data_IF_190181552991
#
_entry.id   IF_190181552991
#
_cell.length_a   1.000
_cell.length_b   1.000
_cell.length_c   1.000
_cell.angle_alpha   90.00
_cell.angle_beta   90.00
_cell.angle_gamma   90.00
#
_symmetry.space_group_name_H-M   'P 1'
#
loop_
_entity.id
_entity.type
_entity.pdbx_description
1 polymer ?
#
# COMPACT_ATOMS: atom_id res chain seq x y z
N UNK A 1 -9.24 2.72 -27.05
CA UNK A 1 -8.81 1.73 -26.28
C UNK A 1 -9.31 1.64 -24.99
N UNK A 2 -10.51 1.05 -24.29
CA UNK A 2 -10.80 1.39 -22.86
C UNK A 2 -10.19 0.69 -21.63
N UNK A 3 -9.83 1.22 -20.75
CA UNK A 3 -9.05 -0.53 -20.06
C UNK A 3 -9.27 0.56 -18.17
N UNK A 4 -9.71 -0.24 -17.16
CA UNK A 4 -9.56 -0.31 -16.11
C UNK A 4 -7.99 -0.03 -15.61
N UNK A 5 -7.52 0.65 -14.68
CA UNK A 5 -6.43 0.65 -13.79
C UNK A 5 -6.67 0.90 -12.75
N UNK A 6 -6.16 -0.64 -11.59
CA UNK A 6 -6.15 -1.06 -10.33
C UNK A 6 -5.25 -1.26 -9.91
N UNK A 7 -4.80 -1.42 -8.69
CA UNK A 7 -3.21 -2.11 -8.07
C UNK A 7 -3.35 -2.24 -6.29
N UNK A 8 -2.18 -2.66 -5.76
CA UNK A 8 -2.44 -2.52 -4.56
C UNK A 8 -3.56 -3.50 -3.94
N UNK A 9 -3.88 -4.99 -4.63
CA UNK A 9 -4.72 -5.75 -4.24
C UNK A 9 -4.63 -6.16 -3.09
N UNK A 10 -3.20 -6.69 -2.31
CA UNK A 10 -2.82 -7.28 -1.23
C UNK A 10 -3.98 -8.56 -0.87
N UNK A 11 -4.07 -9.32 -1.37
CA UNK A 11 -4.81 -10.65 -1.08
C UNK A 11 -4.09 -10.99 0.42
N UNK A 12 -5.24 -11.23 1.30
CA UNK A 12 -4.24 -12.12 2.17
C UNK A 12 -4.26 -10.99 3.19
N UNK A 13 -4.43 -9.97 3.04
CA UNK A 13 -4.47 -8.54 3.80
C UNK A 13 -4.86 -8.75 5.51
N UNK A 14 -4.70 -8.43 6.73
CA UNK A 14 -4.97 -8.35 7.75
C UNK A 14 -5.45 -7.01 8.17
N UNK A 15 -6.42 -6.63 8.97
CA UNK A 15 -6.37 -5.23 9.57
C UNK A 15 -6.34 -5.83 11.15
N UNK A 16 -5.26 -5.26 11.82
CA UNK A 16 -4.71 -5.41 13.17
C UNK A 16 -5.71 -6.81 13.77
N UNK A 17 -5.28 -7.80 12.82
CA UNK A 17 -6.06 -9.34 13.11
C UNK A 17 -7.07 -9.85 12.50
N UNK A 18 -7.65 -9.04 12.05
CA UNK A 18 -8.72 -8.99 11.39
C UNK A 18 -8.97 -9.75 10.11
N UNK A 19 -9.35 -10.68 8.91
CA UNK A 19 -8.84 -11.16 8.27
C UNK A 19 -10.27 -10.23 6.84
N UNK A 20 -9.33 -9.55 6.10
CA UNK A 20 -10.10 -9.31 4.82
C UNK A 20 -10.40 -10.20 3.71
N UNK A 21 -9.95 -11.19 3.81
CA UNK A 21 -10.54 -12.03 2.79
C UNK A 21 -11.77 -11.99 2.06
N UNK A 22 -12.38 -11.94 2.80
CA UNK A 22 -14.30 -12.24 2.65
C UNK A 22 -14.20 -10.89 2.18
N UNK A 23 -13.58 -9.18 2.70
CA UNK A 23 -13.88 -8.25 1.50
C UNK A 23 -13.47 -8.17 0.48
N UNK A 24 -12.06 -8.62 0.60
CA UNK A 24 -11.56 -8.75 -0.83
C UNK A 24 -12.03 -9.77 -2.17
N UNK A 25 -12.81 -10.47 -1.40
CA UNK A 25 -14.17 -11.26 -2.39
C UNK A 25 -15.04 -10.64 -3.40
N UNK A 26 -16.03 -9.86 -1.98
CA UNK A 26 -16.67 -9.14 -2.25
C UNK A 26 -16.95 -7.83 -3.14
N UNK A 27 -15.57 -7.49 -2.97
CA UNK A 27 -14.86 -5.82 -3.94
C UNK A 27 -14.55 -6.59 -5.01
N UNK A 28 -14.10 -7.38 -5.47
CA UNK A 28 -13.70 -7.83 -7.03
C UNK A 28 -14.80 -8.36 -7.46
N UNK A 29 -16.07 -8.44 -6.38
CA UNK A 29 -17.50 -8.80 -7.87
C UNK A 29 -17.75 -7.39 -8.33
N UNK A 30 -17.62 -5.91 -7.38
CA UNK A 30 -17.20 -4.83 -7.97
C UNK A 30 -16.67 -4.70 -9.04
N UNK A 31 -15.57 -4.69 -9.15
CA UNK A 31 -14.11 -4.54 -10.16
C UNK A 31 -14.90 -4.99 -11.31
N UNK A 32 -15.22 -6.26 -10.79
CA UNK A 32 -15.65 -7.49 -12.26
C UNK A 32 -17.05 -6.42 -13.16
N UNK A 33 -18.24 -6.35 -11.96
CA UNK A 33 -19.03 -5.55 -12.38
C UNK A 33 -18.67 -3.89 -13.30
N UNK A 34 -18.05 -3.33 -12.94
CA UNK A 34 -17.54 -2.20 -13.24
C UNK A 34 -17.12 -2.66 -14.74
N UNK A 35 -15.89 -3.64 -14.98
CA UNK A 35 -15.72 -3.96 -16.21
C UNK A 35 -16.44 -4.38 -16.82
N UNK A 36 -17.26 -5.06 -16.97
CA UNK A 36 -18.46 -5.42 -17.67
C UNK A 36 -19.28 -4.14 -18.41
N UNK A 37 -19.59 -3.44 -17.21
CA UNK A 37 -20.85 -2.04 -17.34
C UNK A 37 -20.27 -1.07 -18.29
N UNK A 38 -19.06 -1.07 -18.01
CA UNK A 38 -17.83 0.10 -19.12
C UNK A 38 -17.64 -0.31 -20.24
N UNK A 39 -17.91 -1.99 -20.62
CA UNK A 39 -17.39 -2.59 -21.81
C UNK A 39 -15.93 -2.39 -21.84
N UNK A 40 -15.13 -2.36 -20.74
CA UNK A 40 -13.71 -2.68 -20.82
C UNK A 40 -12.90 -3.36 -21.61
N UNK A 41 -11.85 -3.14 -22.83
CA UNK A 41 -10.76 -3.89 -23.52
C UNK A 41 -9.92 -4.77 -22.54
N UNK A 42 -9.47 -4.41 -21.61
CA UNK A 42 -8.75 -4.92 -20.68
C UNK A 42 -8.52 -4.08 -19.19
N UNK A 43 -7.99 -5.33 -18.71
CA UNK A 43 -7.90 -4.83 -16.75
C UNK A 43 -6.33 -4.63 -16.77
N UNK A 44 -5.78 -3.71 -16.09
CA UNK A 44 -4.52 -3.54 -15.13
C UNK A 44 -4.18 -3.62 -14.31
N UNK A 45 -3.24 -4.24 -13.67
CA UNK A 45 -3.17 -4.17 -12.20
C UNK A 45 -1.88 -4.05 -11.53
N UNK A 46 -1.85 -3.04 -11.21
CA UNK A 46 -0.24 -1.93 -11.46
C UNK A 46 0.35 -2.50 -9.71
N UNK A 47 0.56 -4.19 -9.95
CA UNK A 47 1.47 -4.12 -8.70
C UNK A 47 0.75 -4.70 -7.27
N UNK A 48 1.33 -5.46 -6.40
CA UNK A 48 0.78 -5.68 -5.28
C UNK A 48 -0.40 -6.86 -5.04
N UNK A 49 0.09 -7.62 -6.05
CA UNK A 49 -1.18 -8.84 -5.74
C UNK A 49 -1.57 -9.42 -4.75
N UNK A 50 -0.49 -10.21 -4.32
CA UNK A 50 -0.57 -10.52 -2.49
C UNK A 50 -0.05 -9.63 -1.26
N UNK A 51 -0.18 -9.50 -0.58
CA UNK A 51 -0.28 -8.80 0.71
C UNK A 51 1.16 -9.16 1.27
N UNK A 52 1.76 -10.57 0.81
CA UNK A 52 3.09 -11.09 0.98
C UNK A 52 3.69 -11.71 -0.06
N UNK A 53 5.37 -11.74 0.00
CA UNK A 53 6.08 -12.70 -0.79
C UNK A 53 5.62 -14.24 -0.43
N UNK A 54 5.03 -14.86 0.77
CA UNK A 54 4.86 -15.48 1.01
C UNK A 54 3.29 -15.92 1.20
N UNK A 55 2.24 -15.92 0.23
CA UNK A 55 1.14 -15.66 0.42
C UNK A 55 0.68 -17.31 1.55
N UNK A 56 -0.54 -16.87 2.16
CA UNK A 56 -0.87 -18.47 2.83
C UNK A 56 -2.05 -18.98 1.36
N UNK A 57 -2.14 -20.16 1.82
CA UNK A 57 -3.11 -21.05 0.95
C UNK A 57 -4.99 -20.62 0.42
N UNK A 58 -5.17 -20.03 1.70
CA UNK A 58 -6.33 -18.86 0.98
C UNK A 58 -6.18 -17.77 0.70
N UNK A 59 -4.98 -17.22 0.88
CA UNK A 59 -4.72 -15.73 -0.37
C UNK A 59 -4.56 -16.06 -1.81
N UNK A 60 -3.92 -17.47 -2.06
CA UNK A 60 -3.59 -17.69 -3.28
C UNK A 60 -4.94 -18.55 -4.06
N UNK A 61 -5.66 -19.40 -2.92
CA UNK A 61 -7.25 -19.76 -4.14
C UNK A 61 -7.95 -18.34 -4.25
N UNK A 62 -7.93 -17.87 -3.25
CA UNK A 62 -8.55 -16.37 -3.58
C UNK A 62 -8.12 -15.49 -4.98
N UNK A 63 -6.75 -15.24 -4.78
CA UNK A 63 -6.21 -14.63 -6.34
C UNK A 63 -6.32 -15.10 -7.53
N UNK A 64 -6.20 -16.75 -7.36
CA UNK A 64 -6.66 -17.17 -8.66
C UNK A 64 -8.02 -17.45 -8.66
N UNK A 65 -8.87 -17.77 -7.87
CA UNK A 65 -9.76 -17.62 -8.72
C UNK A 65 -10.39 -16.45 -9.23
N UNK A 66 -10.00 -15.03 -8.96
CA UNK A 66 -10.34 -13.29 -9.32
C UNK A 66 -9.55 -13.34 -10.64
N UNK A 67 -8.48 -13.90 -10.84
CA UNK A 67 -7.71 -13.88 -12.25
C UNK A 67 -8.78 -15.03 -13.23
N UNK A 68 -9.06 -15.95 -12.89
CA UNK A 68 -9.25 -17.15 -13.52
C UNK A 68 -11.12 -16.46 -14.00
N UNK A 69 -11.42 -15.68 -13.01
CA UNK A 69 -12.93 -15.39 -13.52
C UNK A 69 -12.90 -14.15 -14.35
N UNK A 70 -12.39 -13.29 -14.25
CA UNK A 70 -11.97 -12.41 -15.45
C UNK A 70 -11.18 -12.79 -16.78
N UNK A 71 -10.43 -13.55 -16.55
CA UNK A 71 -9.45 -13.89 -17.95
C UNK A 71 -10.19 -14.87 -18.43
N UNK A 72 -10.21 -16.50 -17.86
CA UNK A 72 -10.95 -17.21 -18.45
C UNK A 72 -12.53 -17.52 -18.65
N UNK A 73 -13.15 -17.05 -17.37
CA UNK A 73 -14.52 -16.96 -17.72
C UNK A 73 -14.96 -15.40 -18.21
N UNK A 74 -14.89 -14.48 -17.96
CA UNK A 74 -15.45 -13.44 -18.55
C UNK A 74 -14.56 -12.70 -19.98
N UNK A 75 -13.32 -13.53 -19.96
CA UNK A 75 -12.55 -12.90 -21.03
C UNK A 75 -11.56 -11.59 -21.51
N UNK A 76 -11.60 -10.96 -20.45
CA UNK A 76 -11.08 -9.94 -20.87
C UNK A 76 -9.33 -10.60 -20.41
N UNK A 77 -8.66 -9.59 -21.44
CA UNK A 77 -7.61 -9.65 -21.13
C UNK A 77 -6.62 -8.45 -19.79
N UNK A 78 -5.68 -9.10 -19.15
CA UNK A 78 -5.25 -8.86 -17.95
C UNK A 78 -3.92 -8.51 -18.29
N UNK A 79 -3.64 -7.61 -17.79
CA UNK A 79 -2.26 -7.03 -17.73
C UNK A 79 -1.43 -6.52 -15.88
N UNK A 80 -0.97 -7.22 -15.76
CA UNK A 80 -0.41 -7.21 -14.52
C UNK A 80 1.37 -7.20 -14.06
N UNK A 81 1.09 -6.54 -13.41
CA UNK A 81 2.93 -6.53 -12.66
C UNK A 81 3.19 -7.24 -11.67
N UNK A 82 4.54 -7.47 -11.09
CA UNK A 82 4.73 -7.66 -9.66
C UNK A 82 5.04 -6.22 -9.17
N UNK A 83 4.12 -6.03 -7.63
CA UNK A 83 5.10 -5.21 -6.80
C UNK A 83 6.11 -5.87 -6.13
N UNK A 84 5.80 -4.77 -5.23
CA UNK A 84 7.26 -4.70 -3.78
C UNK A 84 6.68 -5.77 -2.67
N UNK A 85 5.42 -6.11 -2.53
CA UNK A 85 5.05 -7.50 -1.78
C UNK A 85 5.30 -8.35 -2.71
N UNK A 86 4.87 -8.50 -3.49
CA UNK A 86 4.68 -9.47 -4.29
C UNK A 86 6.20 -10.19 -4.33
N UNK A 87 6.45 -12.16 -4.42
CA UNK A 87 7.63 -12.76 -4.79
C UNK A 87 7.38 -13.09 -6.54
N UNK A 88 8.58 -12.28 -7.23
CA UNK A 88 8.31 -12.21 -8.79
C UNK A 88 8.45 -13.72 -9.03
N UNK A 89 9.96 -14.74 -8.43
CA UNK A 89 9.52 -15.80 -8.90
C UNK A 89 8.56 -16.80 -8.79
N UNK A 90 7.59 -16.36 -7.22
CA UNK A 90 6.61 -17.00 -7.60
C UNK A 90 5.02 -16.97 -8.39
N UNK A 91 5.39 -15.77 -8.89
CA UNK A 91 3.91 -15.27 -9.41
C UNK A 91 4.42 -15.75 -10.47
N UNK A 92 5.76 -15.31 -11.31
CA UNK A 92 5.90 -16.31 -12.89
C UNK A 92 5.91 -17.69 -13.03
N UNK A 93 5.32 -18.32 -11.70
CA UNK A 93 5.56 -19.87 -12.52
C UNK A 93 4.02 -19.45 -13.19
N UNK A 94 4.06 -20.34 -14.09
CA UNK A 94 3.59 -20.49 -15.14
C UNK A 94 2.55 -18.96 -16.16
N UNK A 95 3.58 -17.90 -15.83
CA UNK A 95 3.27 -16.95 -16.96
C UNK A 95 3.32 -16.61 -18.49
N UNK A 96 4.53 -17.74 -18.75
CA UNK A 96 4.49 -17.89 -20.26
C UNK A 96 3.16 -18.22 -21.16
N UNK A 97 2.79 -19.38 -20.29
CA UNK A 97 1.71 -19.75 -20.46
C UNK A 97 0.14 -19.44 -19.96
N UNK A 98 -0.36 -18.39 -19.80
CA UNK A 98 -1.34 -17.44 -19.33
C UNK A 98 -1.26 -16.34 -20.35
N UNK A 99 0.26 -16.35 -21.28
CA UNK A 99 -0.26 -15.14 -22.37
C UNK A 99 -0.50 -15.73 -23.42
N UNK A 100 -0.98 -16.35 -23.84
CA UNK A 100 -2.00 -17.91 -24.70
C UNK A 100 -3.26 -17.30 -24.53
N UNK A 101 -3.95 -16.57 -23.31
CA UNK A 101 -5.03 -16.60 -23.10
C UNK A 101 -5.02 -14.45 -22.67
N UNK A 102 -4.10 -14.32 -23.09
CA UNK A 102 -4.20 -12.52 -22.89
C UNK A 102 -4.16 -12.33 -21.82
N UNK A 103 -3.61 -13.39 -20.03
CA UNK A 103 -3.32 -12.69 -19.28
C UNK A 103 -1.27 -12.72 -19.43
N UNK A 104 -1.35 -11.12 -19.26
CA UNK A 104 0.12 -10.76 -19.33
C UNK A 104 0.67 -10.32 -17.93
N UNK A 105 1.46 -11.32 -17.36
CA UNK A 105 2.08 -11.37 -15.79
C UNK A 105 3.30 -10.91 -16.07
N UNK A 106 4.20 -9.70 -15.83
CA UNK A 106 5.49 -9.44 -16.17
C UNK A 106 6.43 -8.98 -14.58
N UNK A 107 6.98 -9.85 -14.46
CA UNK A 107 7.76 -10.23 -13.23
C UNK A 107 9.34 -9.49 -13.51
N UNK A 108 10.06 -9.37 -14.38
CA UNK A 108 11.42 -9.42 -14.75
C UNK A 108 11.73 -8.35 -15.74
N UNK A 109 12.51 -7.78 -15.30
CA UNK A 109 13.04 -6.21 -15.59
C UNK A 109 13.01 -6.51 -17.53
N UNK A 110 13.81 -7.54 -17.82
CA UNK A 110 13.67 -7.92 -19.11
C UNK A 110 12.52 -8.41 -20.12
N UNK A 111 11.58 -8.69 -19.41
CA UNK A 111 10.51 -9.01 -20.10
C UNK A 111 9.34 -7.15 -20.66
N UNK A 112 9.77 -6.60 -19.33
CA UNK A 112 9.37 -4.89 -19.24
C UNK A 112 9.34 -4.21 -21.02
N UNK A 113 10.96 -4.80 -21.49
CA UNK A 113 11.54 -4.01 -22.78
C UNK A 113 10.23 -4.32 -23.76
N UNK A 114 9.30 -5.51 -23.99
CA UNK A 114 8.72 -6.05 -25.03
C UNK A 114 6.99 -5.22 -24.84
N UNK A 115 6.49 -4.71 -25.31
CA UNK A 115 5.41 -4.57 -25.00
C UNK A 115 4.24 -5.14 -25.51
N UNK A 116 3.67 -5.64 -24.83
CA UNK A 116 2.03 -6.20 -24.91
C UNK A 116 1.34 -4.97 -25.92
N UNK A 117 0.90 -5.63 -27.24
CA UNK A 117 0.05 -4.52 -27.90
C UNK A 117 -1.07 -4.86 -28.26
N UNK A 118 -2.47 -4.22 -27.35
CA UNK A 118 -3.63 -4.28 -27.48
C UNK A 118 -4.49 -3.28 -28.50
N UNK A 119 -5.06 -3.36 -29.97
CA UNK A 119 -5.75 -2.45 -30.27
C UNK A 119 -4.45 -1.31 -30.86
N UNK A 120 -5.01 -0.21 -30.39
CA UNK A 120 -3.95 0.73 -30.93
C UNK A 120 -3.02 1.49 -30.08
N UNK A 121 -2.87 0.43 -28.76
CA UNK A 121 -2.24 0.74 -27.54
C UNK A 121 -1.19 -0.38 -27.06
N UNK A 122 0.26 0.36 -26.85
CA UNK A 122 1.37 -0.21 -26.42
C UNK A 122 1.59 -0.77 -24.94
N UNK A 123 1.22 -1.09 -24.21
CA UNK A 123 1.57 -1.78 -23.02
C UNK A 123 2.81 -2.04 -22.33
N UNK A 124 3.77 -1.23 -21.87
CA UNK A 124 5.10 -1.47 -21.47
C UNK A 124 4.65 -2.42 -19.50
N UNK A 125 4.72 -3.37 -19.73
CA UNK A 125 4.88 -3.52 -18.26
C UNK A 125 6.30 -3.40 -17.00
N UNK A 126 6.49 -2.39 -16.33
CA UNK A 126 7.58 -2.44 -15.74
C UNK A 126 7.22 -3.18 -14.34
N UNK A 127 7.78 -4.16 -14.00
CA UNK A 127 7.48 -4.55 -12.04
C UNK A 127 8.37 -3.74 -11.50
N UNK A 128 8.32 -4.06 -10.32
CA UNK A 128 8.42 -3.61 -8.98
C UNK A 128 10.46 -3.75 -9.37
N UNK A 129 11.18 -2.99 -9.11
CA UNK A 129 12.72 -3.48 -9.50
C UNK A 129 13.84 -2.57 -8.39
N UNK A 130 14.56 -3.11 -7.90
CA UNK A 130 15.75 -2.85 -6.95
C UNK A 130 17.03 -2.56 -7.77
N UNK A 131 17.64 -1.48 -7.53
CA UNK A 131 18.37 -0.41 -8.26
C UNK A 131 19.59 -1.29 -9.15
N UNK A 132 19.86 -2.59 -7.92
CA UNK A 132 20.97 -3.09 -8.23
C UNK A 132 20.58 -4.30 -9.37
N UNK A 133 19.06 -4.72 -9.73
CA UNK A 133 18.81 -5.59 -10.88
C UNK A 133 19.27 -4.56 -12.15
N UNK A 134 18.79 -3.04 -12.14
CA UNK A 134 19.05 -2.88 -13.24
C UNK A 134 20.56 -2.19 -13.21
N UNK A 135 21.14 -2.00 -12.34
CA UNK A 135 22.70 -2.02 -12.66
C UNK A 135 23.10 -3.16 -13.30
N UNK A 136 23.13 -4.07 -12.88
CA UNK A 136 23.68 -5.51 -14.14
C UNK A 136 23.01 -6.22 -15.14
N UNK A 137 21.73 -5.36 -15.03
CA UNK A 137 20.99 -5.82 -16.48
C UNK A 137 21.65 -5.02 -17.65
N UNK A 138 22.06 -4.00 -17.37
CA UNK A 138 22.99 -2.59 -18.56
C UNK A 138 24.12 -2.67 -18.03
N UNK A 139 24.98 -3.35 -17.22
CA UNK A 139 26.11 -3.24 -16.80
C UNK A 139 27.05 -1.94 -16.92
N UNK A 140 25.78 -1.20 -15.94
CA UNK A 140 26.26 0.58 -15.47
C UNK A 140 25.98 0.75 -14.34
N UNK A 141 27.57 0.89 -13.86
CA UNK A 141 27.32 1.28 -12.91
C UNK A 141 27.30 2.32 -12.26
N UNK A 142 27.25 3.69 -12.70
CA UNK A 142 26.81 5.00 -13.16
C UNK A 142 25.15 5.07 -12.35
N UNK A 143 24.71 4.05 -12.78
CA UNK A 143 23.08 4.06 -11.90
C UNK A 143 23.57 3.86 -10.61
N UNK A 144 22.64 4.82 -9.71
CA UNK A 144 23.03 5.22 -8.20
C UNK A 144 21.98 5.65 -7.92
N UNK A 145 20.42 5.64 -8.29
CA UNK A 145 19.42 5.67 -7.57
C UNK A 145 18.49 5.29 -8.61
N UNK A 146 17.00 5.40 -8.37
CA UNK A 146 15.97 5.23 -8.76
C UNK A 146 15.12 5.49 -9.97
N UNK A 147 16.01 7.21 -9.98
CA UNK A 147 15.60 7.71 -11.17
C UNK A 147 16.42 7.39 -12.29
N UNK A 148 17.48 7.69 -12.07
CA UNK A 148 18.61 7.13 -12.77
C UNK A 148 18.42 5.90 -13.63
N UNK A 149 18.18 4.95 -12.77
CA UNK A 149 16.97 3.54 -13.22
C UNK A 149 16.37 3.63 -14.19
N UNK A 150 15.25 4.34 -13.93
CA UNK A 150 14.31 4.44 -14.17
C UNK A 150 14.61 5.41 -15.50
N UNK A 151 15.40 6.55 -15.66
CA UNK A 151 15.71 7.19 -17.02
C UNK A 151 16.27 6.00 -17.75
N UNK A 152 17.64 4.81 -17.62
CA UNK A 152 18.03 4.15 -18.47
C UNK A 152 16.94 2.96 -18.68
N UNK A 153 15.91 2.61 -17.92
CA UNK A 153 14.58 2.04 -18.47
C UNK A 153 13.98 2.55 -19.61
N UNK A 154 13.41 3.77 -19.43
CA UNK A 154 12.68 4.58 -20.23
C UNK A 154 13.08 4.26 -21.30
N UNK A 155 14.86 5.28 -21.50
CA UNK A 155 15.42 5.13 -23.04
C UNK A 155 15.72 4.03 -23.74
N UNK A 156 15.54 2.92 -23.15
CA UNK A 156 15.50 1.63 -23.72
C UNK A 156 14.21 0.90 -24.23
N UNK A 157 12.95 1.23 -23.67
CA UNK A 157 11.35 0.80 -23.71
C UNK A 157 11.44 1.84 -25.14
N UNK A 158 11.91 3.60 -24.98
CA UNK A 158 11.33 4.15 -26.07
C UNK A 158 11.80 3.21 -27.54
N UNK A 159 13.16 2.26 -27.78
CA UNK A 159 13.46 2.09 -28.93
C UNK A 159 12.31 1.31 -29.85
N UNK A 160 11.46 0.38 -28.26
CA UNK A 160 10.17 -0.23 -28.74
C UNK A 160 8.82 0.47 -28.97
N UNK A 161 8.89 1.75 -29.12
CA UNK A 161 8.16 2.66 -29.25
C UNK A 161 7.15 2.30 -30.94
N UNK A 162 5.79 2.22 -31.14
CA UNK A 162 5.44 2.54 -32.38
C UNK A 162 5.00 3.99 -33.03
N UNK A 163 4.85 4.00 -33.90
CA UNK A 163 4.60 5.97 -34.09
C UNK A 163 3.53 5.82 -34.18
N UNK A 164 2.19 4.80 -34.14
CA UNK A 164 1.18 4.96 -34.64
C UNK A 164 0.16 4.16 -33.30
N UNK A 165 1.47 4.07 -32.79
CA UNK A 165 0.23 3.50 -30.77
C UNK A 165 0.40 4.55 -29.88
N UNK A 166 -0.24 4.48 -29.05
CA UNK A 166 -0.35 5.03 -27.65
C UNK A 166 0.37 4.40 -26.87
N UNK A 167 1.13 4.87 -25.60
CA UNK A 167 1.88 4.24 -25.19
C UNK A 167 1.70 4.80 -23.84
N UNK A 168 1.48 2.99 -22.92
CA UNK A 168 1.13 3.10 -21.39
C UNK A 168 2.04 2.43 -20.92
N UNK A 169 2.68 2.89 -19.77
CA UNK A 169 3.30 2.44 -18.75
C UNK A 169 2.84 1.47 -17.48
N UNK A 170 2.74 0.66 -17.33
CA UNK A 170 2.61 -0.26 -15.82
C UNK A 170 3.36 -0.06 -15.07
N UNK A 171 4.06 -0.16 -13.85
CA UNK A 171 4.20 0.37 -12.84
C UNK A 171 4.55 0.37 -11.50
N UNK A 172 5.26 0.35 -10.46
CA UNK A 172 4.94 0.40 -9.23
C UNK A 172 6.16 0.97 -8.42
N UNK A 173 6.19 2.34 -8.26
CA UNK A 173 6.96 2.94 -7.64
C UNK A 173 6.90 4.49 -7.41
N UNK A 174 7.70 4.78 -6.22
CA UNK A 174 7.53 6.05 -5.36
C UNK A 174 7.72 7.50 -6.93
N UNK A 175 6.84 8.49 -7.53
CA UNK A 175 7.07 9.15 -8.16
C UNK A 175 7.34 10.12 -7.87
N UNK A 176 7.84 11.52 -7.68
CA UNK A 176 8.60 12.82 -7.37
C UNK A 176 7.01 13.76 -7.41
N UNK A 177 6.64 14.57 -6.31
CA UNK A 177 5.93 15.10 -5.75
C UNK A 177 4.74 14.31 -5.21
N UNK A 178 4.69 13.08 -4.77
CA UNK A 178 3.71 12.51 -4.35
C UNK A 178 3.34 12.68 -3.13
N UNK A 179 2.55 12.44 -2.06
CA UNK A 179 1.91 12.42 -1.01
C UNK A 179 2.02 10.87 -0.52
N UNK A 180 2.73 10.40 0.58
CA UNK A 180 2.32 9.43 1.50
C UNK A 180 1.40 9.42 2.58
N UNK A 181 0.59 8.36 2.69
CA UNK A 181 -0.12 8.43 3.88
C UNK A 181 0.58 7.28 4.89
N UNK A 182 0.27 8.22 6.28
CA UNK A 182 1.29 7.29 7.05
C UNK A 182 0.54 5.52 7.74
N UNK A 183 1.29 4.95 7.93
CA UNK A 183 0.89 3.31 8.60
C UNK A 183 0.59 2.71 7.03
N UNK A 184 0.13 3.46 5.77
CA UNK A 184 -0.47 2.71 4.76
C UNK A 184 0.34 1.76 4.05
N UNK A 185 1.64 2.47 3.75
CA UNK A 185 2.57 2.22 2.67
C UNK A 185 3.97 1.39 3.39
N UNK A 186 4.30 0.33 3.23
CA UNK A 186 5.49 -0.01 3.71
C UNK A 186 6.80 0.29 3.04
N UNK A 187 7.31 1.02 3.97
CA UNK A 187 8.89 1.77 3.78
C UNK A 187 10.19 0.66 3.35
N UNK A 188 9.54 0.15 2.46
CA UNK A 188 11.32 -0.62 1.50
C UNK A 188 12.03 -0.04 1.18
N UNK A 189 13.19 0.63 1.75
CA UNK A 189 14.61 1.56 1.35
C UNK A 189 15.31 0.47 0.68
N UNK A 190 14.74 0.04 -0.38
CA UNK A 190 15.89 -0.67 -1.27
C UNK A 190 16.27 0.58 -2.61
N UNK A 191 17.48 1.23 -1.80
CA UNK A 191 18.48 1.79 -2.36
C UNK A 191 18.17 3.25 -2.39
N UNK A 192 17.27 3.98 -1.69
CA UNK A 192 17.62 5.42 -0.80
C UNK A 192 15.92 6.39 -1.98
N UNK A 193 15.81 7.19 -1.07
CA UNK A 193 14.63 7.53 -0.71
C UNK A 193 14.49 8.22 -2.19
N UNK A 194 15.22 8.61 -3.45
CA UNK A 194 14.94 9.00 -4.34
C UNK A 194 13.98 8.71 -5.34
N UNK A 195 12.84 9.93 -5.18
CA UNK A 195 11.19 9.55 -6.17
C UNK A 195 12.14 9.76 -7.58
N UNK A 196 10.99 8.77 -8.37
CA UNK A 196 11.35 9.09 -9.58
C UNK A 196 10.72 10.39 -10.25
N UNK A 197 11.65 11.05 -11.31
CA UNK A 197 11.46 12.37 -11.85
C UNK A 197 9.90 11.60 -12.61
N UNK A 198 8.97 13.28 -12.59
CA UNK A 198 7.80 12.87 -13.32
C UNK A 198 7.84 13.22 -14.92
N UNK A 199 9.31 13.99 -14.73
CA UNK A 199 9.81 14.39 -16.40
C UNK A 199 10.27 12.99 -17.14
N UNK A 200 10.91 12.12 -16.10
CA UNK A 200 11.25 10.80 -17.04
C UNK A 200 10.51 10.05 -17.75
N UNK A 201 9.16 10.28 -17.22
CA UNK A 201 7.99 9.51 -17.95
C UNK A 201 7.31 9.85 -18.85
N UNK A 202 7.55 11.53 -18.93
CA UNK A 202 6.46 12.57 -19.98
C UNK A 202 6.88 11.75 -21.65
N UNK A 203 7.31 10.15 -21.98
CA UNK A 203 7.28 9.89 -23.05
C UNK A 203 6.32 9.25 -23.42
N UNK A 204 5.27 8.61 -22.20
CA UNK A 204 4.69 7.73 -22.22
C UNK A 204 2.69 8.89 -22.31
N UNK A 205 1.71 8.14 -22.77
CA UNK A 205 0.76 9.47 -23.17
C UNK A 205 -0.12 8.77 -21.72
N UNK A 206 -0.10 7.65 -20.85
CA UNK A 206 -0.43 7.49 -19.90
C UNK A 206 0.42 6.24 -18.94
N UNK A 207 0.38 6.99 -17.73
CA UNK A 207 1.19 5.90 -16.48
C UNK A 207 0.44 5.60 -15.15
N UNK A 208 0.27 4.31 -15.30
CA UNK A 208 -0.27 3.67 -14.13
C UNK A 208 0.28 3.07 -13.31
N UNK A 209 0.27 3.50 -12.29
CA UNK A 209 0.97 3.50 -10.83
C UNK A 209 0.34 2.91 -9.80
N UNK A 210 1.03 1.74 -9.46
CA UNK A 210 0.76 1.22 -7.45
C UNK A 210 1.09 1.86 -6.89
N UNK A 211 1.87 1.38 -5.56
CA UNK A 211 2.20 1.42 -4.49
C UNK A 211 1.85 2.54 -3.88
N UNK A 212 1.41 3.11 -4.25
CA UNK A 212 0.44 4.57 -2.86
C UNK A 212 -1.38 4.07 -2.91
N UNK A 213 -1.61 3.70 -1.49
CA UNK A 213 -2.89 3.32 -1.61
C UNK A 213 -3.86 5.02 -1.87
N UNK A 214 -3.13 5.84 -2.11
CA UNK A 214 -4.03 7.07 -2.40
C UNK A 214 -4.06 7.07 -3.32
N UNK A 215 -5.51 7.51 -4.39
CA UNK A 215 -5.67 8.47 -5.72
C UNK A 215 -5.04 9.45 -5.68
N UNK A 216 -5.13 10.54 -4.77
CA UNK A 216 -4.51 11.81 -4.77
C UNK A 216 -3.18 11.60 -4.09
N UNK A 217 -2.26 10.66 -4.31
CA UNK A 217 -0.69 10.89 -3.78
C UNK A 217 -0.32 11.34 -4.63
N UNK A 218 -0.43 11.63 -5.99
CA UNK A 218 0.17 13.19 -6.77
C UNK A 218 -1.21 13.25 -7.66
N UNK A 219 -0.86 14.70 -7.99
CA UNK A 219 -1.72 15.85 -8.66
C UNK A 219 -1.44 15.87 -10.27
N UNK A 220 -1.57 15.13 -11.50
CA UNK A 220 -1.24 15.55 -12.41
C UNK A 220 -2.35 14.55 -13.50
N UNK A 221 -2.11 14.86 -14.75
CA UNK A 221 -3.16 14.60 -15.62
C UNK A 221 -3.32 13.16 -16.29
N UNK A 222 -1.85 12.52 -16.49
CA UNK A 222 -1.57 11.51 -16.95
C UNK A 222 -0.97 10.18 -15.99
N UNK A 223 -0.15 10.91 -15.41
CA UNK A 223 0.48 10.02 -14.47
C UNK A 223 -0.71 9.76 -12.84
N UNK A 224 -1.05 8.61 -12.80
CA UNK A 224 -1.94 8.10 -12.05
C UNK A 224 -1.86 7.24 -10.49
N UNK A 225 -2.12 6.95 -9.49
CA UNK A 225 -1.69 6.20 -8.55
C UNK A 225 -3.46 5.29 -8.49
N UNK A 226 -4.01 4.62 -8.60
CA UNK A 226 -5.33 3.96 -8.47
C UNK A 226 -5.53 3.72 -7.04
N UNK A 227 -4.27 3.73 -6.26
CA UNK A 227 -4.54 3.56 -4.96
C UNK A 227 -4.91 1.79 -4.60
N UNK A 228 -5.25 1.70 -3.40
CA UNK A 228 -5.91 0.49 -3.35
C UNK A 228 -7.22 0.49 -3.27
N UNK A 229 -7.83 -0.68 -3.91
CA UNK A 229 -9.16 -0.87 -3.85
C UNK A 229 -9.64 -0.84 -2.42
N UNK A 230 -9.16 -0.87 -1.48
CA UNK A 230 -10.16 -1.09 0.20
C UNK A 230 -9.00 -0.27 0.99
N UNK A 231 -9.49 -0.46 1.48
CA UNK A 231 -8.79 0.27 3.10
C UNK A 231 -8.32 -0.35 4.18
N UNK A 232 -6.71 -0.41 4.10
CA UNK A 232 -5.89 -1.46 4.96
C UNK A 232 -5.01 -0.77 5.89
N UNK A 233 -5.15 0.35 6.20
CA UNK A 233 -5.14 0.89 7.52
C UNK A 233 -6.16 1.92 8.24
N UNK A 234 -5.96 2.33 9.40
CA UNK A 234 -6.83 3.28 9.85
C UNK A 234 -6.32 4.75 9.51
N UNK A 235 -5.39 4.75 8.96
CA UNK A 235 -5.02 6.28 8.38
C UNK A 235 -5.61 6.62 6.69
N UNK A 236 -5.57 5.55 6.50
CA UNK A 236 -7.14 5.76 5.22
C UNK A 236 -8.69 5.45 5.38
N UNK A 237 -9.17 5.56 6.22
CA UNK A 237 -10.43 5.68 6.80
C UNK A 237 -11.22 6.60 6.36
N UNK A 238 -10.38 8.11 5.82
CA UNK A 238 -11.00 8.90 4.85
C UNK A 238 -11.07 9.13 4.04
N UNK A 239 -10.40 8.12 3.47
CA UNK A 239 -10.08 7.97 1.71
C UNK A 239 -11.03 7.53 0.67
N UNK A 240 -11.03 7.81 -0.42
CA UNK A 240 -12.06 7.32 -1.14
C UNK A 240 -11.24 6.19 -2.03
N UNK A 241 -11.62 4.41 -1.87
CA UNK A 241 -11.11 4.04 -2.68
C UNK A 241 -12.22 3.39 -4.48
N UNK A 242 -11.66 3.14 -4.68
CA UNK A 242 -11.73 2.78 -6.34
C UNK A 242 -11.01 2.54 -7.58
N UNK A 243 -10.81 2.96 -8.40
CA UNK A 243 -10.07 2.15 -9.91
C UNK A 243 -9.89 3.85 -10.95
N UNK A 244 -9.22 3.70 -11.70
CA UNK A 244 -9.52 4.41 -12.49
C UNK A 244 -9.98 3.66 -14.44
N UNK A 245 -10.85 4.19 -14.81
CA UNK A 245 -11.08 4.11 -16.25
C UNK A 245 -10.61 4.66 -16.85
N UNK A 246 -9.92 4.78 -18.27
CA UNK A 246 -8.89 5.41 -18.80
C UNK A 246 -8.96 4.42 -20.36
N UNK A 247 -9.75 5.67 -21.00
CA UNK A 247 -9.96 5.55 -22.21
C UNK A 247 -8.50 6.54 -23.43
N UNK A 248 -8.08 5.34 -24.22
CA UNK A 248 -6.63 6.15 -24.61
C UNK A 248 -7.22 6.95 -26.11
N UNK A 249 -8.20 6.63 -26.95
CA UNK A 249 -8.55 7.71 -27.66
C UNK A 249 -10.18 7.98 -27.60
N UNK A 250 -11.12 8.96 -27.48
CA UNK A 250 -10.36 10.56 -27.13
C UNK A 250 -10.10 9.93 -25.97
N UNK A 251 -8.43 10.39 -25.47
CA UNK A 251 -8.04 10.18 -24.07
C UNK A 251 -8.73 11.11 -23.17
N UNK A 252 -8.98 10.01 -22.11
CA UNK A 252 -10.35 10.33 -20.69
C UNK A 252 -9.89 9.28 -19.61
N UNK A 253 -9.92 10.25 -18.20
CA UNK A 253 -9.46 9.31 -16.93
C UNK A 253 -10.82 9.69 -16.73
N UNK A 254 -11.00 8.60 -15.75
CA UNK A 254 -12.60 8.52 -14.72
C UNK A 254 -12.09 8.05 -13.69
N UNK A 255 -12.16 8.80 -12.68
CA UNK A 255 -12.55 7.85 -11.10
C UNK A 255 -13.88 7.18 -11.11
N UNK A 256 -13.87 5.99 -10.51
CA UNK A 256 -14.38 4.68 -10.28
C UNK A 256 -14.43 4.37 -8.79
N UNK A 257 -15.62 5.10 -8.00
CA UNK A 257 -15.25 4.98 -6.68
C UNK A 257 -15.85 2.85 -6.05
N UNK A 258 -14.80 2.60 -5.59
CA UNK A 258 -16.06 0.85 -4.88
C UNK A 258 -16.13 1.87 -3.56
N UNK A 259 -17.48 0.84 -3.27
CA UNK A 259 -18.07 0.78 -1.93
C UNK A 259 -17.28 -0.23 -1.17
N UNK A 260 -16.98 0.65 0.29
CA UNK A 260 -16.36 -0.72 1.13
C UNK A 260 -17.47 -1.87 1.62
N UNK A 261 -17.18 -2.94 1.52
CA UNK A 261 -17.88 -4.11 2.27
C UNK A 261 -18.20 -3.79 3.60
N UNK A 262 -17.26 -3.66 4.64
CA UNK A 262 -17.02 -2.56 5.92
C UNK A 262 -16.19 -1.72 5.62
N UNK A 263 -16.82 -0.70 6.27
CA UNK A 263 -15.97 0.67 6.33
C UNK A 263 -15.23 1.03 7.71
N UNK A 264 -14.18 1.72 7.78
CA UNK A 264 -13.42 2.17 9.47
C UNK A 264 -13.76 3.50 9.59
N UNK A 265 -14.17 3.32 10.92
CA UNK A 265 -14.57 4.44 11.74
C UNK A 265 -13.97 5.14 12.66
N UNK A 266 -13.79 6.31 12.66
CA UNK A 266 -13.02 6.92 13.83
C UNK A 266 -13.82 7.81 15.13
N UNK A 267 -14.14 6.75 15.76
CA UNK A 267 -14.83 7.34 17.18
C UNK A 267 -13.95 8.37 18.18
N UNK A 268 -14.37 9.32 18.48
CA UNK A 268 -13.83 9.45 19.99
C UNK A 268 -15.00 9.82 21.14
N UNK A 269 -14.90 9.87 22.42
CA UNK A 269 -15.83 9.82 23.31
C UNK A 269 -15.49 9.61 24.31
N UNK A 270 -15.99 9.48 25.29
CA UNK A 270 -16.04 9.21 26.69
C UNK A 270 -16.72 7.66 26.37
N UNK A 271 -16.43 6.48 27.55
CA UNK A 271 -16.94 5.20 27.58
C UNK A 271 -18.17 5.06 27.71
N UNK A 272 -18.89 6.21 28.19
CA UNK A 272 -20.57 5.84 28.44
C UNK A 272 -21.81 7.03 26.93
N UNK A 273 -20.73 8.27 26.11
CA UNK A 273 -21.15 8.33 24.94
C UNK A 273 -21.22 7.59 23.74
N UNK A 274 -20.01 6.44 23.71
CA UNK A 274 -19.78 5.60 23.46
C UNK A 274 -20.69 4.49 22.81
N UNK A 275 -21.12 3.78 24.42
CA UNK A 275 -22.16 2.69 24.49
C UNK A 275 -23.59 3.17 23.89
N UNK A 276 -24.21 4.73 24.33
CA UNK A 276 -25.45 5.25 24.21
C UNK A 276 -25.27 5.39 22.94
N UNK A 277 -23.97 5.88 22.08
CA UNK A 277 -24.47 6.19 20.89
C UNK A 277 -24.20 4.88 19.71
N UNK A 278 -24.15 3.71 20.38
CA UNK A 278 -23.52 2.25 19.76
C UNK A 278 -24.67 1.87 19.07
N UNK A 279 -25.66 1.77 19.07
CA UNK A 279 -27.28 1.55 18.52
C UNK A 279 -27.33 2.42 17.39
N UNK A 280 -26.73 3.31 16.58
CA UNK A 280 -26.36 4.18 15.63
C UNK A 280 -25.43 3.47 14.99
N UNK A 281 -24.37 3.25 15.20
CA UNK A 281 -23.09 2.61 14.76
C UNK A 281 -23.76 0.70 13.93
N UNK A 282 -22.91 0.76 12.30
CA UNK A 282 -23.09 -0.42 11.87
C UNK A 282 -22.22 -1.57 13.16
N UNK A 283 -22.64 -2.88 12.69
CA UNK A 283 -22.05 -4.02 14.06
C UNK A 283 -21.29 -4.33 13.34
N UNK A 284 -20.95 -4.69 11.96
CA UNK A 284 -19.46 -5.32 11.12
C UNK A 284 -18.88 -4.37 11.02
N UNK A 285 -18.69 -3.07 10.94
CA UNK A 285 -17.74 -2.20 10.54
C UNK A 285 -16.09 -2.15 11.56
N UNK A 286 -14.94 -1.74 11.01
CA UNK A 286 -13.85 -1.26 11.88
C UNK A 286 -13.96 -0.12 12.43
N UNK A 287 -13.35 0.06 13.81
CA UNK A 287 -13.35 0.66 14.56
C UNK A 287 -12.15 0.88 15.26
N UNK A 288 -11.82 2.62 15.33
CA UNK A 288 -10.63 2.95 15.87
C UNK A 288 -11.20 3.76 17.00
N UNK A 289 -10.79 3.42 18.28
CA UNK A 289 -11.80 4.40 19.19
C UNK A 289 -10.72 5.29 19.69
N UNK A 290 -10.81 6.44 20.15
CA UNK A 290 -10.20 7.30 21.04
C UNK A 290 -10.68 7.75 22.03
N UNK A 291 -10.80 7.11 23.53
CA UNK A 291 -11.61 7.26 24.63
C UNK A 291 -11.04 8.73 25.10
N UNK A 292 -11.88 9.55 25.37
CA UNK A 292 -11.49 10.00 26.62
C UNK A 292 -11.38 10.49 28.22
N UNK A 293 -11.79 9.68 28.08
CA UNK A 293 -11.90 9.61 29.86
C UNK A 293 -11.24 9.31 30.82
N UNK A 294 -10.75 10.54 31.89
CA UNK A 294 -9.24 10.88 32.53
C UNK A 294 -9.35 9.73 33.81
N UNK A 295 -10.24 8.57 33.99
CA UNK A 295 -10.26 7.84 34.96
C UNK A 295 -10.06 6.00 34.29
N UNK A 296 -9.66 5.97 34.78
CA UNK A 296 -9.17 3.83 34.14
C UNK A 296 -10.64 3.00 34.53
N UNK A 297 -10.73 2.79 33.30
CA UNK A 297 -11.78 1.92 33.00
C UNK A 297 -11.71 0.71 32.96
N UNK A 298 -11.56 -0.18 34.28
CA UNK A 298 -11.18 -2.20 34.22
C UNK A 298 -12.22 -2.32 32.74
N UNK A 299 -10.95 -3.65 32.07
CA UNK A 299 -11.24 -4.07 30.86
C UNK A 299 -12.40 -3.62 29.75
N UNK A 300 -12.04 -2.10 29.74
CA UNK A 300 -12.37 -1.30 28.58
C UNK A 300 -12.88 -1.57 27.26
N UNK A 301 -12.03 -2.61 26.57
CA UNK A 301 -11.80 -3.12 25.10
C UNK A 301 -12.73 -4.41 25.91
N UNK A 302 -12.73 -5.23 26.33
CA UNK A 302 -13.96 -6.20 26.24
C UNK A 302 -15.28 -5.89 26.57
N UNK A 303 -15.26 -4.59 27.32
CA UNK A 303 -16.29 -3.89 27.52
C UNK A 303 -17.11 -3.38 26.35
N UNK A 304 -15.84 -2.32 25.36
CA UNK A 304 -16.91 -1.90 24.35
C UNK A 304 -17.03 -2.86 23.14
N UNK A 305 -16.38 -4.33 23.10
CA UNK A 305 -16.45 -5.36 21.62
C UNK A 305 -17.93 -6.19 22.02
N UNK A 306 -18.43 -5.73 23.30
CA UNK A 306 -19.87 -5.96 23.25
C UNK A 306 -20.77 -4.96 22.69
N UNK A 307 -20.49 -4.13 22.40
CA UNK A 307 -20.82 -3.01 21.19
C UNK A 307 -20.51 -2.64 20.09
N UNK A 308 -18.71 -2.64 19.68
CA UNK A 308 -18.38 -2.89 18.38
C UNK A 308 -17.06 -3.49 18.62
N UNK A 309 -17.70 -4.97 18.03
CA UNK A 309 -17.37 -6.03 17.52
C UNK A 309 -15.96 -6.37 17.06
N UNK A 310 -15.31 -5.66 16.12
CA UNK A 310 -14.05 -5.46 15.25
C UNK A 310 -13.12 -3.71 15.76
N UNK A 311 -13.08 -3.02 16.87
CA UNK A 311 -12.11 -2.60 17.01
C UNK A 311 -10.68 -3.17 16.91
N UNK A 312 -10.51 -2.54 16.04
CA UNK A 312 -9.06 -2.80 15.34
C UNK A 312 -7.57 -1.54 15.86
N UNK A 313 -8.28 -0.73 16.83
CA UNK A 313 -7.18 0.60 17.77
C UNK A 313 -8.33 1.02 18.69
N UNK A 314 -7.58 1.36 20.17
CA UNK A 314 -7.91 1.84 21.19
C UNK A 314 -7.04 2.65 21.51
N UNK A 315 -7.67 4.10 21.88
CA UNK A 315 -6.37 4.80 22.29
C UNK A 315 -6.86 5.87 23.64
N UNK A 316 -6.50 6.38 23.70
CA UNK A 316 -6.88 7.11 25.04
C UNK A 316 -5.63 8.99 25.14
N UNK A 317 -6.85 10.06 25.38
CA UNK A 317 -6.94 10.96 24.72
C UNK A 317 -5.62 11.74 26.00
N UNK A 318 -5.95 11.21 27.23
CA UNK A 318 -4.96 11.86 28.60
C UNK A 318 -3.43 11.25 28.45
N UNK A 319 -3.42 10.08 27.80
CA UNK A 319 -1.70 9.31 27.77
C UNK A 319 -1.29 10.36 26.76
N UNK A 320 -1.55 10.31 25.51
CA UNK A 320 -1.29 10.86 24.77
C UNK A 320 -0.54 12.03 24.37
N UNK A 321 -1.51 12.97 25.23
CA UNK A 321 -1.00 14.23 25.71
C UNK A 321 -0.25 14.64 26.90
N UNK A 322 0.17 13.60 27.53
CA UNK A 322 0.83 13.62 28.44
C UNK A 322 1.81 13.70 28.15
N UNK A 323 2.42 12.17 27.23
CA UNK A 323 3.57 11.52 26.37
C UNK A 323 4.10 12.65 25.54
N UNK A 324 3.21 13.72 24.68
CA UNK A 324 3.91 14.93 23.64
C UNK A 324 4.30 16.10 24.47
N UNK A 325 3.30 16.43 26.18
CA UNK A 325 3.86 17.82 26.43
C UNK A 325 5.19 17.36 27.29
N UNK A 326 5.53 16.73 27.86
CA UNK A 326 6.80 14.79 28.25
C UNK A 326 7.89 15.47 27.93
N UNK A 327 7.54 14.63 26.28
CA UNK A 327 8.38 14.61 25.17
C UNK A 327 9.21 15.88 24.85
N UNK A 328 8.57 16.63 24.80
CA UNK A 328 8.85 18.39 23.89
C UNK A 328 9.74 19.01 24.64
N UNK A 329 9.52 18.87 25.51
CA UNK A 329 9.99 20.10 27.10
C UNK A 329 11.21 19.54 27.89
N UNK A 330 11.60 17.93 28.03
CA UNK A 330 12.94 17.89 29.10
C UNK A 330 13.81 16.90 28.11
N UNK A 331 13.15 15.98 27.19
CA UNK A 331 14.02 14.87 26.53
C UNK A 331 15.06 15.71 25.86
N UNK A 332 14.98 16.90 25.45
CA UNK A 332 16.32 17.18 24.47
C UNK A 332 17.68 17.68 25.57
N UNK A 333 17.42 17.17 26.50
CA UNK A 333 18.83 18.09 27.04
C UNK A 333 19.22 17.38 28.29
N UNK A 334 17.96 15.80 28.47
CA UNK A 334 18.24 15.08 29.78
C UNK A 334 19.43 13.94 29.66
N UNK A 335 19.95 13.74 30.84
CA UNK A 335 21.36 12.41 30.33
C UNK A 335 20.32 11.37 30.71
N UNK A 336 20.95 10.53 29.34
CA UNK A 336 20.58 9.12 29.54
C UNK A 336 19.99 8.28 30.59
N UNK A 337 20.74 8.45 31.83
CA UNK A 337 20.82 7.82 32.73
C UNK A 337 19.37 8.28 33.55
N UNK A 338 18.92 9.82 33.44
CA UNK A 338 17.74 10.23 33.94
C UNK A 338 16.36 9.95 32.86
N UNK A 339 17.13 9.78 32.03
CA UNK A 339 15.41 9.55 30.66
C UNK A 339 15.25 8.07 31.14
N UNK A 340 16.11 7.25 31.40
CA UNK A 340 16.00 5.83 32.12
C UNK A 340 15.11 5.25 33.25
N UNK A 341 15.73 6.53 34.23
CA UNK A 341 14.99 6.08 35.52
C UNK A 341 13.89 6.91 35.67
N UNK A 342 13.27 7.88 34.86
CA UNK A 342 11.73 8.94 34.51
C UNK A 342 11.01 7.46 33.96
N UNK A 343 11.53 7.04 32.50
CA UNK A 343 10.94 5.84 32.50
C UNK A 343 10.45 4.62 32.86
N UNK A 344 11.15 4.05 33.73
CA UNK A 344 11.40 3.16 35.07
C UNK A 344 10.26 3.53 35.59
N UNK A 345 10.03 4.61 36.33
CA UNK A 345 9.43 4.76 37.50
C UNK A 345 7.75 5.24 36.78
N UNK A 346 7.74 5.82 35.55
CA UNK A 346 6.35 6.02 34.96
C UNK A 346 5.86 4.61 34.14
N UNK A 347 6.70 3.40 34.27
CA UNK A 347 6.27 2.23 33.97
C UNK A 347 5.77 1.33 34.80
N UNK A 348 6.51 1.63 35.62
CA UNK A 348 6.31 0.64 37.14
C UNK A 348 5.91 1.14 38.13
N UNK A 349 5.58 2.68 38.77
CA UNK A 349 5.33 3.46 39.61
C UNK A 349 6.41 2.92 40.78
N UNK A 350 7.57 2.32 40.48
CA UNK A 350 8.13 2.42 41.69
C UNK A 350 9.94 3.07 40.64
N UNK A 351 10.33 3.24 42.01
CA UNK A 351 11.93 3.90 41.94
C UNK A 351 13.00 3.25 41.38
N UNK A 352 13.96 2.78 40.46
CA UNK A 352 15.21 1.86 40.70
C UNK A 352 15.92 1.69 41.61
N UNK A 353 16.46 0.63 42.23
CA UNK A 353 16.69 -0.09 42.86
C UNK A 353 18.32 0.28 43.02
N UNK A 354 19.22 0.55 44.07
CA UNK A 354 20.65 1.02 44.23
C UNK A 354 21.77 -0.05 43.34
N UNK A 355 20.70 -1.71 43.19
CA UNK A 355 21.50 -2.18 42.46
C UNK A 355 21.31 -2.13 40.35
N UNK A 356 20.43 -1.93 40.19
CA UNK A 356 19.57 -1.74 38.90
C UNK A 356 20.16 -0.37 38.26
N UNK A 357 20.34 0.57 39.13
CA UNK A 357 20.99 2.10 38.95
C UNK A 357 22.30 1.72 38.57
N UNK A 358 22.67 0.88 39.22
CA UNK A 358 24.10 0.42 39.40
C UNK A 358 24.28 -0.24 37.91
N UNK A 359 23.53 -0.95 37.53
CA UNK A 359 23.54 -1.91 36.13
C UNK A 359 23.58 -1.08 34.81
N UNK A 360 22.44 -0.21 34.91
CA UNK A 360 22.33 1.30 34.28
C UNK A 360 23.18 1.64 34.08
N UNK A 361 23.95 2.35 34.83
CA UNK A 361 25.21 3.51 34.62
C UNK A 361 26.29 2.19 33.98
N UNK A 362 26.46 1.31 34.58
CA UNK A 362 27.73 0.35 33.28
C UNK A 362 27.35 0.46 32.24
N UNK A 363 25.98 0.03 31.96
CA UNK A 363 25.35 -0.42 30.81
C UNK A 363 25.75 0.97 29.81
N UNK A 364 25.32 2.02 30.54
CA UNK A 364 25.15 3.63 29.45
C UNK A 364 26.46 3.82 29.09
N UNK A 365 27.66 3.66 30.53
CA UNK A 365 29.29 3.78 30.15
C UNK A 365 29.80 3.12 29.46
N UNK A 366 29.38 2.01 28.98
CA UNK A 366 29.80 1.22 27.98
C UNK A 366 29.74 1.77 26.47
N UNK A 367 28.33 2.29 26.47
CA UNK A 367 27.93 2.39 24.97
C UNK A 367 28.47 3.82 24.64
N UNK A 368 28.55 4.73 25.70
CA UNK A 368 29.29 5.91 25.44
C UNK A 368 30.50 5.79 25.18
N UNK A 369 31.42 4.66 26.09
CA UNK A 369 33.02 4.67 25.67
C UNK A 369 33.21 4.20 23.91
N UNK A 370 31.90 3.16 23.35
CA UNK A 370 32.47 2.77 21.90
C UNK A 370 31.93 3.84 21.08
N UNK A 371 31.72 4.97 21.00
CA UNK A 371 31.77 5.92 20.04
C UNK A 371 33.09 6.80 20.24
#
# INVERSE_FOLDING_TARGET
MRFLHTADWHIGKTLNGFSLLDDQRELFKQIEGVAKAEQVDAIVIAGDLYDSSIPNESAVRVLNNMLKQLNLTDKFPVLAISGNHDSAPRLSTGADWFSFQNFFLQTSLEGAFNPVVLGNTQFFLLPFFGIQTVRNYFNDPKIKNVDLAMQRIVAEMKKAFAPDKKHVLVAHFFAAGSKKTADSETLIEVGGLSPVSTETLAPFDYVALGHLHNKNALHDGRIKYSGSPMKFSVSEAKQEKGMWLVDTEPFQVKWIPLKPVHDIHLLKGSFADLVKDAAQQPTDDFYDIELTDKGRIPDVLNRLRAYYPKIVALHRTVFAQMIRNQANAKRAQAAPLDLLTDFYSETTGDQLSPTQLRVAKSTLSEIEGRK
#
